data_IF_974172637345
#
_entry.id   IF_974172637345
#
_cell.length_a   1.000
_cell.length_b   1.000
_cell.length_c   1.000
_cell.angle_alpha   90.00
_cell.angle_beta   90.00
_cell.angle_gamma   90.00
#
_symmetry.space_group_name_H-M   'P 1'
#
loop_
_entity.id
_entity.type
_entity.pdbx_description
1 polymer ?
#
# COMPACT_ATOMS: atom_id res chain seq x y z
N UNK A 1 -14.67 10.16 16.98
CA UNK A 1 -13.93 9.09 16.38
C UNK A 1 -15.20 8.82 15.49
N UNK A 2 -15.35 8.84 13.90
CA UNK A 2 -16.35 8.59 12.95
C UNK A 2 -16.07 6.94 12.59
N UNK A 3 -16.99 6.32 12.50
CA UNK A 3 -16.70 4.85 11.90
C UNK A 3 -17.60 5.18 10.59
N UNK A 4 -16.97 4.91 9.40
CA UNK A 4 -17.94 4.49 8.03
C UNK A 4 -17.91 2.92 7.72
N UNK A 5 -19.14 2.33 7.80
CA UNK A 5 -18.88 0.69 7.47
C UNK A 5 -19.35 0.51 6.15
N UNK A 6 -18.54 -0.37 5.73
CA UNK A 6 -18.67 -0.83 4.50
C UNK A 6 -18.65 -2.57 4.69
N UNK A 7 -19.26 -3.23 3.70
CA UNK A 7 -19.11 -4.41 3.83
C UNK A 7 -18.25 -5.27 3.41
N UNK A 8 -17.50 -4.80 2.43
CA UNK A 8 -16.44 -5.38 1.40
C UNK A 8 -15.50 -4.93 0.89
N UNK A 9 -14.69 -4.28 1.58
CA UNK A 9 -13.85 -3.26 0.92
C UNK A 9 -12.79 -3.62 -0.03
N UNK A 10 -12.52 -5.45 -0.52
CA UNK A 10 -12.23 -5.79 -1.60
C UNK A 10 -12.88 -5.63 -3.14
N UNK A 11 -14.04 -4.53 -2.94
CA UNK A 11 -14.96 -4.23 -4.03
C UNK A 11 -14.42 -2.91 -4.13
N UNK A 12 -14.13 -2.18 -5.26
CA UNK A 12 -13.89 -1.09 -5.90
C UNK A 12 -14.51 -0.24 -5.74
N UNK A 13 -15.97 -0.42 -6.31
CA UNK A 13 -16.85 -0.08 -6.36
C UNK A 13 -17.38 0.56 -4.63
N UNK A 14 -17.32 -0.17 -3.79
CA UNK A 14 -17.18 -0.06 -2.59
C UNK A 14 -16.18 1.11 -1.80
N UNK A 15 -15.07 0.60 -2.31
CA UNK A 15 -14.00 1.53 -1.84
C UNK A 15 -14.52 3.11 -2.83
N UNK A 16 -15.37 3.46 -3.42
CA UNK A 16 -16.01 4.56 -4.67
C UNK A 16 -16.97 5.63 -3.16
N UNK A 17 -17.62 4.54 -3.13
CA UNK A 17 -19.13 4.70 -2.21
C UNK A 17 -18.08 5.46 -0.85
N UNK A 18 -17.44 4.42 0.02
CA UNK A 18 -16.68 5.03 1.20
C UNK A 18 -15.57 6.23 0.82
N UNK A 19 -14.75 6.88 0.20
CA UNK A 19 -14.57 7.70 -0.48
C UNK A 19 -14.98 9.21 -0.38
N UNK A 20 -16.41 9.08 -1.57
CA UNK A 20 -17.18 9.68 -1.56
C UNK A 20 -17.88 10.28 -0.39
N UNK A 21 -18.34 9.24 0.63
CA UNK A 21 -18.43 9.39 1.98
C UNK A 21 -18.12 10.41 2.99
N UNK A 22 -16.73 10.03 2.23
CA UNK A 22 -15.74 11.17 3.66
C UNK A 22 -15.67 12.51 3.05
N UNK A 23 -15.57 12.18 1.69
CA UNK A 23 -15.58 13.77 1.01
C UNK A 23 -16.57 14.79 1.26
N UNK A 24 -17.58 14.33 1.19
CA UNK A 24 -18.79 14.45 1.59
C UNK A 24 -18.63 15.40 3.00
N UNK A 25 -18.37 14.18 4.12
CA UNK A 25 -18.87 14.47 5.52
C UNK A 25 -17.40 15.70 5.31
N UNK A 26 -16.27 15.74 5.00
CA UNK A 26 -15.35 16.75 5.38
C UNK A 26 -15.85 18.08 4.70
N UNK A 27 -16.44 18.13 3.58
CA UNK A 27 -16.90 19.33 2.94
C UNK A 27 -18.07 19.84 4.07
N UNK A 28 -18.86 19.30 4.49
CA UNK A 28 -20.08 19.70 4.97
C UNK A 28 -20.00 20.29 6.68
N UNK A 29 -18.71 20.00 6.91
CA UNK A 29 -18.31 20.10 8.63
C UNK A 29 -17.11 20.91 8.57
N UNK A 30 -16.03 20.99 7.85
CA UNK A 30 -15.19 21.80 7.64
C UNK A 30 -15.12 23.10 6.62
N UNK A 31 -14.61 24.65 7.13
CA UNK A 31 -14.50 25.46 6.48
C UNK A 31 -13.32 25.21 5.19
N UNK A 32 -12.36 24.36 5.55
CA UNK A 32 -11.36 23.96 5.15
C UNK A 32 -11.26 22.37 5.02
N UNK A 33 -12.01 21.68 3.53
CA UNK A 33 -11.72 20.19 3.95
C UNK A 33 -10.39 19.41 3.06
N UNK A 34 -9.78 18.49 4.11
CA UNK A 34 -8.35 18.12 3.59
C UNK A 34 -8.19 16.57 4.64
N UNK A 35 -7.11 15.83 4.26
CA UNK A 35 -6.48 14.80 4.44
C UNK A 35 -5.18 15.48 4.78
N UNK A 36 -4.63 15.39 5.91
CA UNK A 36 -3.12 15.80 5.84
C UNK A 36 -2.34 14.47 6.48
N UNK A 37 -2.97 13.16 6.79
CA UNK A 37 -2.44 11.77 6.93
C UNK A 37 -3.46 11.10 6.71
N UNK A 38 -3.33 10.33 5.59
CA UNK A 38 -4.07 8.88 5.27
C UNK A 38 -3.27 7.42 5.64
N UNK A 39 -3.70 6.25 6.33
CA UNK A 39 -3.25 4.99 6.34
C UNK A 39 -3.98 3.98 6.03
N UNK A 40 -3.66 3.30 4.88
CA UNK A 40 -4.63 2.27 4.59
C UNK A 40 -3.76 1.07 4.55
N UNK A 41 -4.63 0.22 5.57
CA UNK A 41 -3.91 -1.17 6.00
C UNK A 41 -4.93 -2.19 5.75
N UNK A 42 -5.67 -2.29 4.72
CA UNK A 42 -6.71 -3.38 4.03
C UNK A 42 -5.63 -4.68 3.94
N UNK A 43 -6.13 -5.74 4.38
CA UNK A 43 -5.44 -6.86 4.43
C UNK A 43 -6.52 -7.57 4.78
N UNK A 44 -5.78 -9.02 4.13
CA UNK A 44 -6.66 -10.51 3.65
C UNK A 44 -5.50 -11.44 4.69
N UNK A 45 -6.21 -12.25 4.44
CA UNK A 45 -5.16 -13.88 4.92
C UNK A 45 -4.50 -14.15 4.10
N UNK A 46 -3.59 -14.61 4.67
CA UNK A 46 -1.99 -15.04 3.85
C UNK A 46 -2.36 -16.45 3.52
N UNK A 47 -1.59 -17.11 2.68
CA UNK A 47 -1.53 -18.01 1.45
C UNK A 47 -2.27 -18.91 0.98
N UNK A 48 -3.41 -17.59 0.85
CA UNK A 48 -4.18 -18.06 -0.34
C UNK A 48 -4.39 -18.32 -1.33
N UNK A 49 -4.55 -19.00 -2.06
CA UNK A 49 -4.84 -19.35 -3.96
C UNK A 49 -5.51 -17.92 -4.22
N UNK A 50 -5.27 -17.74 -5.85
CA UNK A 50 -5.94 -16.70 -6.36
C UNK A 50 -7.69 -17.03 -6.15
N UNK A 51 -8.91 -15.81 -5.76
CA UNK A 51 -10.06 -15.91 -5.69
C UNK A 51 -10.10 -14.04 -5.82
N UNK A 52 -11.33 -14.26 -7.62
CA UNK A 52 -11.51 -13.28 -7.62
C UNK A 52 -12.80 -12.54 -7.50
N UNK A 53 -12.87 -11.05 -6.85
CA UNK A 53 -14.15 -10.57 -6.76
C UNK A 53 -15.19 -10.59 -7.76
N UNK A 54 -16.27 -10.10 -7.81
CA UNK A 54 -17.43 -9.69 -8.85
C UNK A 54 -16.62 -9.39 -9.86
N UNK A 55 -15.93 -8.10 -9.44
CA UNK A 55 -15.18 -7.34 -9.98
C UNK A 55 -13.96 -7.91 -10.65
N UNK A 56 -13.79 -9.08 -10.43
CA UNK A 56 -12.66 -9.86 -11.65
C UNK A 56 -11.11 -9.74 -11.17
N UNK A 57 -11.11 -8.49 -9.68
CA UNK A 57 -9.86 -8.69 -9.25
C UNK A 57 -9.63 -9.91 -8.40
N UNK A 58 -7.95 -9.96 -7.89
CA UNK A 58 -8.03 -11.14 -6.88
C UNK A 58 -8.12 -10.46 -5.61
N UNK A 59 -8.57 -11.24 -4.62
CA UNK A 59 -9.10 -10.55 -3.49
C UNK A 59 -8.27 -10.22 -2.79
N UNK A 60 -6.73 -11.06 -2.39
CA UNK A 60 -6.04 -10.68 -1.67
C UNK A 60 -5.06 -9.16 -2.34
N UNK A 61 -5.00 -9.32 -3.82
CA UNK A 61 -4.24 -8.38 -4.80
C UNK A 61 -5.37 -6.79 -4.75
N UNK A 62 -6.71 -6.66 -4.07
CA UNK A 62 -7.41 -5.91 -4.34
C UNK A 62 -7.62 -5.16 -2.84
N UNK A 63 -7.44 -6.34 -1.41
CA UNK A 63 -7.28 -5.64 -0.32
C UNK A 63 -5.77 -5.08 -0.21
N UNK A 64 -4.89 -5.79 -0.45
CA UNK A 64 -3.84 -5.46 -0.43
C UNK A 64 -3.15 -4.22 -1.26
N UNK A 65 -3.29 -3.87 -2.52
CA UNK A 65 -3.10 -2.85 -3.28
C UNK A 65 -4.17 -2.04 -4.28
N UNK A 66 -5.01 -3.30 -4.48
CA UNK A 66 -5.79 -2.31 -5.42
C UNK A 66 -7.04 -1.17 -5.25
N UNK A 67 -7.84 -1.88 -3.98
CA UNK A 67 -8.83 -1.32 -2.97
C UNK A 67 -7.52 0.21 -2.05
N UNK A 68 -6.55 0.36 -1.89
CA UNK A 68 -5.60 1.63 -1.28
C UNK A 68 -5.38 2.29 -2.89
N UNK A 69 -4.62 2.06 -3.79
CA UNK A 69 -4.88 2.68 -5.03
C UNK A 69 -5.58 3.78 -5.35
N UNK A 70 -6.70 2.88 -5.82
CA UNK A 70 -7.96 3.83 -5.40
C UNK A 70 -8.43 4.53 -4.47
N UNK A 71 -8.30 3.73 -2.77
CA UNK A 71 -8.72 5.58 -1.77
C UNK A 71 -7.55 6.31 -1.98
N UNK A 72 -6.54 6.30 -2.34
CA UNK A 72 -5.38 7.29 -2.79
C UNK A 72 -6.09 8.62 -3.64
N UNK A 73 -6.58 7.34 -5.38
CA UNK A 73 -6.69 8.55 -6.14
C UNK A 73 -8.13 9.34 -5.75
N UNK A 74 -9.28 8.69 -5.25
CA UNK A 74 -10.30 9.48 -4.88
C UNK A 74 -10.27 10.36 -3.67
N UNK A 75 -9.39 10.27 -2.96
CA UNK A 75 -9.16 11.44 -1.78
C UNK A 75 -8.40 12.82 -2.31
N UNK A 76 -7.58 12.64 -2.95
CA UNK A 76 -6.98 13.32 -3.91
C UNK A 76 -7.46 14.59 -3.77
N UNK A 77 -8.49 14.73 -3.96
CA UNK A 77 -9.30 16.08 -4.27
C UNK A 77 -8.91 16.98 -2.40
N UNK A 78 -9.08 15.73 -1.56
CA UNK A 78 -8.54 16.47 -0.01
C UNK A 78 -7.13 16.14 0.15
N UNK A 79 -6.40 15.56 -0.22
CA UNK A 79 -4.95 15.09 0.14
C UNK A 79 -4.74 16.78 -0.09
N UNK A 80 -4.79 17.11 -1.77
CA UNK A 80 -4.19 17.73 -1.98
C UNK A 80 -4.16 19.53 -1.64
N UNK A 81 -5.05 19.29 -0.58
CA UNK A 81 -5.65 20.71 0.08
C UNK A 81 -5.09 20.81 1.07
N UNK A 82 -4.34 19.97 1.51
CA UNK A 82 -3.58 19.63 2.89
C UNK A 82 -2.33 21.23 2.89
N UNK A 83 -2.80 21.68 4.04
CA UNK A 83 -1.75 23.07 4.38
C UNK A 83 -0.03 22.31 4.43
N UNK A 84 -0.14 21.30 4.79
CA UNK A 84 1.06 20.14 4.97
C UNK A 84 1.24 19.68 3.28
N UNK A 85 2.54 18.39 3.46
CA UNK A 85 2.78 17.63 2.33
C UNK A 85 2.11 16.71 2.80
N UNK A 86 0.74 16.05 2.72
CA UNK A 86 -0.09 15.39 2.74
C UNK A 86 0.51 13.59 2.91
N UNK A 87 0.27 13.03 3.73
CA UNK A 87 1.50 11.92 4.08
C UNK A 87 0.46 10.83 4.12
N UNK A 88 0.82 9.82 2.58
CA UNK A 88 -0.17 8.78 2.45
C UNK A 88 0.66 7.08 2.96
N UNK A 89 0.32 6.62 3.89
CA UNK A 89 0.83 5.71 4.36
C UNK A 89 0.20 4.04 4.31
N UNK A 90 0.90 3.41 3.08
CA UNK A 90 -0.03 2.15 2.78
C UNK A 90 1.03 0.74 3.54
N UNK A 91 0.44 -0.10 4.42
CA UNK A 91 1.22 -0.84 5.37
C UNK A 91 1.27 -2.17 4.64
N UNK A 92 1.67 -2.59 3.96
CA UNK A 92 2.63 -4.04 3.22
C UNK A 92 3.82 -4.38 2.78
N UNK A 93 4.12 -5.45 2.60
CA UNK A 93 5.85 -5.56 2.46
C UNK A 93 6.78 -5.24 1.71
N UNK A 94 6.81 -3.91 2.02
CA UNK A 94 7.59 -3.01 1.63
C UNK A 94 9.40 -3.51 1.01
N UNK A 95 10.06 -3.56 0.42
CA UNK A 95 11.69 -3.93 0.51
C UNK A 95 11.57 -5.60 0.23
N UNK A 96 10.54 -6.06 -0.27
CA UNK A 96 10.54 -7.86 -0.18
C UNK A 96 10.33 -7.86 -1.60
N UNK A 97 10.80 -6.94 -2.57
CA UNK A 97 10.80 -7.40 -4.24
C UNK A 97 11.42 -9.15 -4.24
N UNK A 98 10.64 -9.86 -4.95
CA UNK A 98 11.21 -10.96 -5.63
C UNK A 98 10.70 -11.13 -7.09
N UNK A 99 9.50 -12.19 -7.07
CA UNK A 99 9.75 -12.32 -8.42
C UNK A 99 8.48 -11.49 -9.24
N UNK A 100 8.71 -11.20 -10.54
CA UNK A 100 7.46 -10.28 -11.03
C UNK A 100 7.77 -10.96 -12.57
N UNK A 101 6.17 -10.67 -13.21
CA UNK A 101 6.08 -11.29 -14.46
C UNK A 101 5.15 -9.96 -14.83
N UNK A 102 5.86 -9.32 -15.78
CA UNK A 102 5.38 -7.95 -15.89
C UNK A 102 4.08 -7.82 -17.16
N UNK A 103 3.98 -9.33 -18.06
CA UNK A 103 3.08 -9.31 -18.54
C UNK A 103 1.81 -9.89 -18.17
N UNK A 104 1.70 -10.38 -17.26
CA UNK A 104 1.00 -10.81 -15.88
C UNK A 104 1.04 -10.14 -14.56
N UNK A 105 0.49 -8.83 -15.03
CA UNK A 105 0.56 -8.38 -13.28
C UNK A 105 -0.54 -8.34 -12.03
N UNK A 106 -1.77 -8.68 -12.98
CA UNK A 106 -2.68 -8.85 -12.25
C UNK A 106 -3.01 -11.10 -11.85
N UNK A 107 -1.56 -11.69 -12.41
CA UNK A 107 -1.10 -13.12 -12.23
C UNK A 107 -2.90 -13.70 -12.36
N UNK A 108 -3.23 -13.37 -13.98
CA UNK A 108 -4.47 -14.11 -14.12
C UNK A 108 -4.30 -15.64 -14.39
N UNK A 109 -2.72 -15.67 -15.14
CA UNK A 109 -2.04 -17.37 -15.42
C UNK A 109 -1.80 -18.05 -14.07
N UNK A 110 -2.27 -18.49 -13.79
CA UNK A 110 -2.26 -19.33 -12.60
C UNK A 110 -0.95 -20.57 -12.35
N UNK A 111 -0.83 -20.69 -13.27
CA UNK A 111 0.87 -20.82 -13.91
C UNK A 111 1.97 -19.83 -12.68
N UNK A 112 1.42 -18.88 -12.77
CA UNK A 112 2.63 -17.32 -12.26
C UNK A 112 1.90 -17.89 -11.10
N UNK A 113 0.76 -17.80 -10.38
CA UNK A 113 0.09 -17.67 -9.31
C UNK A 113 0.79 -18.49 -8.18
N UNK A 114 1.05 -17.72 -6.82
CA UNK A 114 1.18 -18.58 -5.51
C UNK A 114 1.25 -16.67 -4.76
N UNK A 115 0.60 -17.12 -3.36
CA UNK A 115 0.87 -16.43 -2.69
C UNK A 115 2.07 -15.56 -2.51
N UNK A 116 3.17 -16.25 -2.25
CA UNK A 116 4.59 -15.55 -2.54
C UNK A 116 4.80 -14.58 -3.92
N UNK A 117 4.24 -14.82 -4.69
CA UNK A 117 4.31 -14.75 -6.12
C UNK A 117 3.34 -12.80 -6.21
N UNK A 118 2.16 -13.18 -5.78
CA UNK A 118 1.60 -12.06 -5.42
C UNK A 118 1.63 -11.17 -4.79
N UNK A 119 2.38 -11.29 -3.18
CA UNK A 119 3.01 -10.18 -2.45
C UNK A 119 3.85 -9.59 -3.50
N UNK A 120 5.08 -10.77 -4.09
CA UNK A 120 6.33 -9.67 -4.86
C UNK A 120 5.59 -8.72 -5.97
N UNK A 121 4.49 -8.85 -6.19
CA UNK A 121 4.07 -8.66 -7.46
C UNK A 121 3.34 -6.99 -7.17
N UNK A 122 2.59 -7.17 -5.74
CA UNK A 122 1.89 -5.89 -5.08
C UNK A 122 2.93 -4.81 -5.11
N UNK A 123 4.49 -5.15 -4.29
CA UNK A 123 5.59 -4.85 -3.95
C UNK A 123 5.94 -4.00 -5.07
N UNK A 124 6.11 -4.65 -5.97
CA UNK A 124 6.38 -3.87 -7.74
C UNK A 124 5.42 -2.92 -7.93
N UNK A 125 4.39 -3.27 -8.08
CA UNK A 125 3.32 -1.80 -8.28
C UNK A 125 2.76 -1.04 -7.14
N UNK A 126 2.82 -0.73 -6.11
CA UNK A 126 3.07 -0.25 -5.35
C UNK A 126 3.77 0.82 -5.39
N UNK A 127 5.35 0.59 -5.29
CA UNK A 127 6.54 1.71 -6.10
C UNK A 127 6.32 2.55 -7.36
N UNK A 128 6.25 1.30 -8.37
CA UNK A 128 5.72 1.79 -10.11
C UNK A 128 4.38 3.11 -9.43
N UNK A 129 3.36 2.60 -9.26
CA UNK A 129 2.09 3.30 -8.82
C UNK A 129 2.38 5.10 -8.14
N UNK A 130 2.71 4.63 -6.92
CA UNK A 130 3.52 5.81 -5.67
C UNK A 130 4.34 6.98 -6.56
N UNK A 131 5.12 6.12 -7.36
CA UNK A 131 6.37 6.98 -8.02
C UNK A 131 5.51 7.93 -9.15
N UNK A 132 4.47 7.43 -9.57
CA UNK A 132 3.97 8.36 -10.88
C UNK A 132 2.85 9.13 -10.15
N UNK A 133 2.37 9.14 -8.75
CA UNK A 133 1.62 9.65 -8.18
C UNK A 133 2.76 10.80 -7.38
N UNK A 134 3.58 10.72 -7.30
CA UNK A 134 4.63 11.69 -6.53
C UNK A 134 4.96 12.34 -7.73
N UNK A 135 5.23 12.04 -8.87
CA UNK A 135 5.79 12.83 -10.21
C UNK A 135 4.82 13.88 -10.35
N UNK A 136 3.31 13.28 -9.93
CA UNK A 136 2.18 14.08 -10.63
C UNK A 136 1.91 14.90 -9.92
N UNK A 137 2.00 15.19 -8.65
CA UNK A 137 1.65 16.12 -7.64
C UNK A 137 2.90 16.40 -6.85
N UNK A 138 4.12 17.04 -7.42
CA UNK A 138 5.43 17.37 -6.34
C UNK A 138 4.87 18.48 -5.98
N UNK A 139 5.57 18.33 -4.48
CA UNK A 139 5.52 19.46 -3.46
C UNK A 139 4.55 18.82 -2.65
N UNK A 140 3.83 17.82 -3.47
CA UNK A 140 2.29 17.99 -2.29
C UNK A 140 2.04 16.82 -1.29
N UNK A 141 2.87 15.66 -2.28
CA UNK A 141 2.41 14.23 -1.51
C UNK A 141 3.67 13.66 -0.92
N UNK A 142 3.52 13.09 -0.08
CA UNK A 142 4.60 12.04 0.84
C UNK A 142 3.80 10.75 0.89
N UNK A 143 4.53 9.70 -0.25
CA UNK A 143 3.76 8.40 -0.33
C UNK A 143 4.71 7.39 0.39
N UNK A 144 3.96 6.46 1.12
CA UNK A 144 4.90 5.91 1.93
C UNK A 144 4.55 4.42 2.08
N UNK A 145 5.19 3.14 1.39
CA UNK A 145 4.58 1.73 1.11
C UNK A 145 5.45 1.57 2.50
N UNK A 146 5.16 0.99 3.79
CA UNK A 146 5.60 0.31 4.55
C UNK A 146 5.51 -0.80 5.36
N UNK A 147 6.67 -1.98 5.62
CA UNK A 147 6.74 -2.87 5.97
C UNK A 147 6.51 -2.71 7.94
N UNK A 148 5.67 -2.37 8.64
CA UNK A 148 6.09 -3.04 9.83
C UNK A 148 6.72 -3.62 11.03
N UNK A 149 7.19 -4.50 10.11
CA UNK A 149 7.51 -5.73 11.34
C UNK A 149 6.54 -7.18 11.29
N UNK A 150 6.88 -7.74 11.99
CA UNK A 150 5.35 -9.04 12.24
C UNK A 150 4.45 -8.35 13.28
N UNK A 151 3.58 -8.10 13.48
CA UNK A 151 2.91 -7.91 14.34
C UNK A 151 1.70 -8.91 14.79
N UNK A 152 2.07 -9.29 16.07
CA UNK A 152 0.74 -10.24 16.68
C UNK A 152 -0.36 -9.67 16.12
N UNK A 153 -1.29 -10.48 15.85
CA UNK A 153 -2.89 -9.80 16.14
C UNK A 153 -3.65 -11.28 15.52
N UNK A 154 -5.29 -11.12 15.51
CA UNK A 154 -6.19 -12.44 15.40
C UNK A 154 -5.69 -12.87 14.02
N UNK A 155 -5.31 -11.82 12.95
CA UNK A 155 -5.26 -12.63 11.45
C UNK A 155 -4.67 -14.02 11.42
N UNK A 156 -3.61 -14.39 12.32
CA UNK A 156 -2.88 -15.71 12.58
C UNK A 156 -3.66 -16.64 12.81
N UNK A 157 -4.87 -16.27 13.21
CA UNK A 157 -5.52 -17.48 13.92
C UNK A 157 -7.12 -17.68 13.12
N UNK A 158 -6.88 -16.85 11.97
CA UNK A 158 -7.96 -17.16 11.35
C UNK A 158 -8.40 -18.28 10.66
N UNK A 159 -9.46 -19.06 10.79
CA UNK A 159 -9.74 -20.85 9.93
C UNK A 159 -9.32 -20.83 8.28
N UNK A 160 -9.54 -19.48 8.00
CA UNK A 160 -9.40 -19.79 6.43
C UNK A 160 -7.45 -19.69 5.73
N UNK A 161 -6.67 -20.11 7.21
CA UNK A 161 -4.97 -20.08 6.92
C UNK A 161 -4.80 -21.79 7.18
N UNK A 162 -3.71 -21.88 6.09
CA UNK A 162 -3.62 -23.84 6.33
C UNK A 162 -3.44 -23.53 7.42
N UNK A 163 -4.03 -25.28 8.04
CA UNK A 163 -3.74 -25.64 9.23
C UNK A 163 -3.03 -26.35 9.49
N UNK A 164 -1.65 -26.49 9.05
CA UNK A 164 -0.39 -27.10 8.94
C UNK A 164 0.23 -25.65 9.98
N UNK A 165 0.32 -24.17 9.05
CA UNK A 165 0.89 -23.05 9.45
C UNK A 165 0.09 -22.43 10.70
N UNK A 166 -1.22 -22.47 11.16
CA UNK A 166 -2.13 -22.22 12.87
C UNK A 166 -1.20 -23.31 13.60
N UNK A 167 -1.13 -24.74 13.48
CA UNK A 167 -0.17 -25.81 14.18
C UNK A 167 1.00 -24.96 14.67
N UNK A 168 2.11 -24.66 13.49
CA UNK A 168 3.25 -24.15 14.06
C UNK A 168 3.21 -22.91 14.65
N UNK A 169 2.84 -22.06 13.74
CA UNK A 169 2.43 -20.81 14.23
C UNK A 169 2.11 -20.48 15.92
N UNK A 170 0.73 -21.59 16.26
CA UNK A 170 0.35 -21.57 17.76
C UNK A 170 1.41 -22.17 18.65
N UNK A 171 1.87 -23.27 18.03
CA UNK A 171 2.75 -24.24 19.18
C UNK A 171 3.95 -24.09 19.10
N UNK A 172 4.74 -23.83 17.93
CA UNK A 172 6.14 -23.34 17.95
C UNK A 172 6.52 -21.91 18.13
N UNK A 173 6.29 -21.12 17.03
CA UNK A 173 6.52 -19.74 16.42
C UNK A 173 6.23 -18.77 17.83
N UNK A 174 5.22 -18.37 18.32
CA UNK A 174 4.43 -18.29 19.02
C UNK A 174 5.08 -18.03 21.04
N UNK A 175 5.54 -19.32 21.67
CA UNK A 175 5.88 -19.60 22.54
C UNK A 175 7.43 -19.51 22.52
N UNK A 176 8.39 -19.88 21.18
CA UNK A 176 9.62 -19.77 21.45
C UNK A 176 10.24 -18.33 20.76
N UNK A 177 9.38 -17.89 19.83
CA UNK A 177 10.24 -17.18 19.00
C UNK A 177 9.40 -15.71 18.79
N UNK A 178 8.11 -15.87 19.30
CA UNK A 178 7.56 -13.97 19.01
C UNK A 178 8.14 -13.40 20.00
N UNK A 179 8.53 -13.25 21.19
CA UNK A 179 9.07 -12.56 21.90
C UNK A 179 10.68 -11.37 21.17
N UNK A 180 11.41 -11.83 20.03
CA UNK A 180 12.25 -11.63 19.49
C UNK A 180 12.29 -11.21 18.42
N UNK A 181 10.97 -11.68 17.58
CA UNK A 181 10.92 -11.34 16.05
C UNK A 181 10.03 -10.65 15.83
N UNK A 182 8.79 -10.11 16.77
CA UNK A 182 7.82 -9.30 16.73
C UNK A 182 8.05 -7.99 17.30
N UNK A 183 6.92 -7.13 16.47
CA UNK A 183 6.81 -5.52 17.25
C UNK A 183 5.42 -5.48 17.77
N UNK A 184 5.58 -5.34 19.26
CA UNK A 184 4.19 -4.94 19.81
C UNK A 184 3.22 -3.89 18.88
N UNK A 185 1.76 -4.13 19.13
CA UNK A 185 0.92 -3.42 18.77
C UNK A 185 1.05 -2.09 18.91
N UNK A 186 1.61 -1.52 20.37
CA UNK A 186 0.80 -0.48 20.54
C UNK A 186 2.57 0.02 19.71
N UNK A 187 3.65 -0.13 19.59
CA UNK A 187 4.83 0.03 19.10
C UNK A 187 4.71 0.55 17.98
N UNK A 188 4.25 -0.32 17.09
CA UNK A 188 3.42 -0.43 15.74
C UNK A 188 2.78 0.84 15.20
N UNK A 189 1.70 1.06 16.04
CA UNK A 189 1.38 1.97 16.29
C UNK A 189 1.88 3.30 16.52
N UNK A 190 2.59 3.82 17.11
CA UNK A 190 3.70 4.76 17.42
C UNK A 190 4.14 4.96 16.62
N UNK A 191 5.01 4.07 15.52
CA UNK A 191 6.06 3.73 14.33
C UNK A 191 4.96 4.23 13.12
N UNK A 192 3.82 4.21 13.21
CA UNK A 192 3.05 4.12 12.20
C UNK A 192 2.40 5.96 12.19
N UNK A 193 2.37 6.57 13.26
CA UNK A 193 2.28 7.94 13.64
C UNK A 193 3.35 8.72 13.55
N UNK A 194 4.65 8.01 13.85
CA UNK A 194 5.59 9.26 13.56
C UNK A 194 6.47 9.14 11.91
N UNK A 195 5.39 8.61 10.96
CA UNK A 195 5.35 8.45 9.52
C UNK A 195 4.91 9.88 8.93
N UNK A 196 4.67 10.71 9.86
CA UNK A 196 4.12 12.12 9.54
C UNK A 196 5.40 13.46 9.69
N UNK A 197 6.17 12.64 10.31
CA UNK A 197 7.74 13.88 10.39
C UNK A 197 8.19 14.01 9.05
N UNK A 198 9.02 15.25 8.98
CA UNK A 198 9.71 15.88 8.03
C UNK A 198 10.92 15.07 7.27
N UNK A 199 11.18 13.83 8.03
CA UNK A 199 12.15 12.74 7.25
C UNK A 199 11.73 12.49 5.93
N UNK A 200 10.63 12.57 5.27
CA UNK A 200 10.34 11.93 4.09
C UNK A 200 9.62 13.24 3.18
N UNK A 201 10.25 13.82 2.87
CA UNK A 201 9.70 14.73 2.20
C UNK A 201 9.01 14.67 0.75
N UNK A 202 8.06 15.23 0.16
CA UNK A 202 7.32 15.48 -1.37
C UNK A 202 8.30 15.53 -2.16
N UNK A 203 8.26 15.04 -3.42
CA UNK A 203 9.13 15.22 -4.56
C UNK A 203 9.15 16.54 -4.95
N UNK A 204 10.23 17.09 -5.17
CA UNK A 204 10.38 18.37 -5.03
C UNK A 204 10.26 20.01 -4.61
N UNK A 205 9.94 18.84 -3.03
CA UNK A 205 10.40 20.15 -1.72
C UNK A 205 11.98 20.71 -1.76
N UNK A 206 12.05 21.71 -1.37
CA UNK A 206 13.12 22.45 -1.17
C UNK A 206 13.44 21.82 0.13
N UNK A 207 14.76 21.15 0.47
CA UNK A 207 15.58 20.23 1.14
C UNK A 207 15.53 21.45 2.68
N UNK A 208 14.95 20.43 3.83
CA UNK A 208 14.91 20.89 4.99
C UNK A 208 16.84 21.19 5.74
N UNK A 209 16.77 21.81 6.13
CA UNK A 209 18.10 22.95 6.31
C UNK A 209 19.28 21.30 6.78
N UNK A 210 18.62 20.14 7.45
CA UNK A 210 19.15 19.56 7.72
C UNK A 210 18.91 17.73 6.58
N UNK A 211 19.96 18.06 5.76
CA UNK A 211 19.75 16.59 5.11
C UNK A 211 20.54 15.50 5.54
N UNK A 212 20.78 15.34 6.99
CA UNK A 212 20.88 13.97 7.52
C UNK A 212 20.05 13.19 7.76
N UNK A 213 18.97 14.17 8.00
CA UNK A 213 17.43 13.40 8.40
C UNK A 213 16.64 12.65 7.18
N UNK A 214 16.88 13.54 5.92
CA UNK A 214 16.22 13.21 4.50
C UNK A 214 16.27 11.83 4.20
N UNK A 215 15.20 10.90 4.07
CA UNK A 215 15.22 9.68 3.62
C UNK A 215 15.42 9.04 2.19
N UNK A 216 16.39 7.97 1.76
CA UNK A 216 16.35 7.52 0.66
C UNK A 216 15.00 6.85 0.24
N UNK A 217 14.31 7.72 -0.85
CA UNK A 217 13.26 7.36 -1.64
C UNK A 217 13.35 6.02 -2.59
N UNK A 218 12.25 5.35 -3.13
CA UNK A 218 12.19 4.26 -4.00
C UNK A 218 12.91 4.60 -5.51
N UNK A 219 13.22 5.62 -5.75
CA UNK A 219 14.20 6.24 -7.05
C UNK A 219 15.65 6.26 -6.78
N UNK A 220 15.91 6.34 -5.29
CA UNK A 220 17.57 6.24 -4.93
C UNK A 220 17.73 7.70 -4.86
N UNK A 221 17.01 8.44 -4.71
CA UNK A 221 17.50 9.49 -4.34
C UNK A 221 17.01 10.29 -2.94
N UNK A 222 17.55 11.29 -2.13
CA UNK A 222 16.76 12.17 -1.14
C UNK A 222 15.54 12.71 -1.46
N UNK A 223 14.64 12.27 -0.72
CA UNK A 223 13.49 13.27 -0.70
C UNK A 223 12.33 13.16 -2.45
N UNK A 224 12.76 11.62 -2.18
CA UNK A 224 12.09 11.53 -4.14
C UNK A 224 10.39 11.83 -3.66
N UNK A 225 9.89 11.33 -2.80
CA UNK A 225 7.78 11.52 -2.58
C UNK A 225 7.83 10.15 -2.07
N UNK A 226 8.52 9.35 -2.70
CA UNK A 226 7.79 7.77 -2.59
C UNK A 226 9.24 7.22 -2.06
N UNK A 227 8.37 6.51 -1.16
CA UNK A 227 9.32 5.78 0.13
C UNK A 227 9.32 4.50 0.47
N UNK A 228 9.92 3.46 -0.02
CA UNK A 228 9.79 1.97 0.88
C UNK A 228 10.71 1.70 2.23
N UNK A 229 9.95 1.47 2.87
CA UNK A 229 10.45 1.60 4.27
C UNK A 229 10.16 0.28 5.59
N UNK A 230 11.32 0.03 6.35
CA UNK A 230 11.48 -1.40 7.15
C UNK A 230 10.68 -0.95 8.39
N UNK A 231 10.33 -1.40 9.22
CA UNK A 231 10.03 -1.59 10.82
C UNK A 231 10.63 -0.18 11.32
N UNK A 232 11.60 0.78 11.17
CA UNK A 232 12.43 1.83 11.91
C UNK A 232 11.80 2.49 11.42
N UNK A 233 11.34 3.19 10.10
CA UNK A 233 11.14 4.05 9.14
C UNK A 233 12.39 4.16 8.29
N UNK A 234 13.16 3.78 8.49
CA UNK A 234 14.39 3.50 7.62
C UNK A 234 13.72 3.08 6.32
N UNK A 235 14.60 3.76 5.14
CA UNK A 235 14.81 2.80 3.82
C UNK A 235 15.29 1.63 3.32
N UNK A 236 14.10 0.71 3.06
CA UNK A 236 14.92 -0.55 2.78
C UNK A 236 14.39 -1.01 1.10
N UNK A 237 14.37 0.14 0.04
CA UNK A 237 14.38 0.33 -1.22
C UNK A 237 15.37 -0.94 -1.76
N UNK A 238 14.84 -2.00 -2.10
CA UNK A 238 15.52 -2.88 -2.99
C UNK A 238 16.23 -2.85 -4.41
N UNK A 239 17.00 -1.69 -4.62
CA UNK A 239 17.47 -1.24 -5.89
C UNK A 239 18.05 -2.36 -6.85
N UNK A 240 18.46 -3.28 -6.38
CA UNK A 240 18.63 -4.90 -6.44
C UNK A 240 17.62 -5.30 -7.85
N UNK A 241 16.69 -5.25 -6.94
CA UNK A 241 15.47 -5.85 -7.74
C UNK A 241 14.59 -4.85 -9.24
N UNK A 242 15.45 -4.28 -9.25
CA UNK A 242 14.98 -3.52 -10.54
C UNK A 242 16.51 -3.02 -11.69
N UNK A 243 17.21 -3.58 -11.06
CA UNK A 243 18.65 -3.27 -11.69
C UNK A 243 18.48 -3.62 -13.32
N UNK A 244 17.66 -5.30 -13.83
CA UNK A 244 17.33 -5.39 -15.00
C UNK A 244 16.13 -5.19 -15.61
N UNK A 245 14.92 -4.52 -14.99
CA UNK A 245 14.33 -3.90 -15.23
C UNK A 245 14.43 -2.50 -15.89
N UNK A 246 13.47 -2.35 -16.56
CA UNK A 246 12.65 -0.77 -17.19
C UNK A 246 12.35 -0.35 -16.48
N UNK A 247 12.63 0.70 -15.59
CA UNK A 247 11.85 0.72 -14.54
C UNK A 247 10.98 2.25 -15.10
N UNK A 248 10.85 2.62 -15.79
CA UNK A 248 10.07 3.80 -16.79
C UNK A 248 8.75 3.11 -17.64
N UNK A 249 9.25 1.93 -18.47
CA UNK A 249 8.48 1.16 -18.85
C UNK A 249 7.39 0.35 -17.94
N UNK A 250 7.73 -0.68 -16.95
CA UNK A 250 6.60 -0.96 -15.65
C UNK A 250 6.21 -0.02 -14.96
N UNK A 251 6.65 1.07 -15.08
CA UNK A 251 6.16 2.08 -13.95
C UNK A 251 5.00 2.46 -15.22
N UNK A 252 4.53 2.79 -16.38
CA UNK A 252 3.99 2.83 -17.28
C UNK A 252 2.44 1.84 -17.45
N UNK A 253 3.52 0.42 -17.27
CA UNK A 253 2.78 -0.41 -17.57
C UNK A 253 1.32 -0.59 -16.41
N UNK A 254 2.24 -0.63 -14.86
CA UNK A 254 1.40 -0.36 -13.83
C UNK A 254 0.28 0.65 -13.97
N UNK A 255 0.59 1.57 -13.92
CA UNK A 255 0.11 2.70 -13.73
C UNK A 255 -1.30 2.40 -15.24
N UNK A 256 -1.22 2.34 -16.61
CA UNK A 256 -2.34 1.84 -17.36
C UNK A 256 -2.88 0.54 -16.86
N UNK A 257 -2.27 -0.33 -16.26
CA UNK A 257 -3.04 -1.59 -16.03
C UNK A 257 -4.21 -1.65 -14.91
N UNK A 258 -3.52 -0.85 -13.87
CA UNK A 258 -4.10 -0.46 -12.55
C UNK A 258 -5.74 0.75 -12.77
N UNK A 259 -5.22 1.91 -13.85
CA UNK A 259 -6.06 2.81 -14.18
C UNK A 259 -7.75 2.37 -14.84
N UNK A 260 -7.03 1.00 -15.83
CA UNK A 260 -7.91 0.13 -16.68
C UNK A 260 -8.82 -0.21 -16.14
N UNK A 261 -8.17 -0.73 -14.80
CA UNK A 261 -9.27 -2.18 -13.92
C UNK A 261 -10.32 -0.90 -13.20
N UNK A 262 -10.00 0.40 -12.48
CA UNK A 262 -10.84 0.93 -12.09
C UNK A 262 -11.68 1.56 -13.23
N UNK A 263 -11.43 1.89 -14.37
CA UNK A 263 -12.08 2.42 -15.75
C UNK A 263 -13.07 1.38 -16.15
N UNK A 264 -12.96 -0.07 -16.21
CA UNK A 264 -13.77 -0.98 -16.61
C UNK A 264 -14.78 -1.10 -14.94
N UNK A 265 -14.15 -1.18 -14.19
CA UNK A 265 -15.37 -1.67 -12.58
C UNK A 265 -16.77 -0.39 -12.57
N UNK A 266 -16.29 1.19 -13.03
CA UNK A 266 -16.52 2.13 -12.82
C UNK A 266 -17.86 2.02 -14.06
N UNK A 267 -16.98 1.26 -15.00
CA UNK A 267 -18.47 1.00 -16.10
C UNK A 267 -19.39 -0.19 -15.64
N UNK A 268 -18.99 -0.66 -14.50
CA UNK A 268 -19.72 -1.73 -14.77
C UNK A 268 -19.50 -3.03 -15.30
N UNK A 269 -18.13 -2.73 -15.52
CA UNK A 269 -17.65 -4.47 -16.18
C UNK A 269 -16.86 -5.30 -15.71
N UNK A 270 -16.65 -6.34 -15.82
CA UNK A 270 -15.15 -7.30 -14.72
C UNK A 270 -14.30 -7.02 -15.36
N UNK A 271 -13.26 -6.70 -14.69
CA UNK A 271 -12.09 -6.21 -14.94
C UNK A 271 -11.39 -7.79 -15.21
N UNK A 272 -11.09 -7.90 -16.49
CA UNK A 272 -10.45 -9.27 -17.58
C UNK A 272 -9.22 -9.35 -17.73
N UNK A 273 -8.10 -8.18 -16.97
CA UNK A 273 -7.01 -8.03 -17.61
C UNK A 273 -6.98 -7.40 -18.97
#
# INVERSE_FOLDING_TARGET
IRFLQTEDISLIQNVNRVCEEIIQMEEKEQQDPRIDYLMLSQGGPIYQPRKDTEEGIDVTMSLMYYSRMRAITKLLPLLLKSTLPATVVSVFAAGYEQKLFPDDLSLRDLNNYNYSTARSHMIYMHVCFMETLAEQNRGKLSLIHIFPGLVLGPGFEKHDLPAWFRVLWRYIFVPFFAPFLTVPPSESGVRMLSLASSRYPPRGATPVQNKEETTVGTDGELGSGAYSLGKNGDSNYNAKSYEKINKDELRQKVWNHTMSAFETIEAGEVFAD
#
